data_IF_650861974542
#
_entry.id   IF_650861974542
#
_cell.length_a   1.000
_cell.length_b   1.000
_cell.length_c   1.000
_cell.angle_alpha   90.00
_cell.angle_beta   90.00
_cell.angle_gamma   90.00
#
_symmetry.space_group_name_H-M   'P 1'
#
loop_
_entity.id
_entity.type
_entity.pdbx_description
1 polymer ?
#
# COMPACT_ATOMS: atom_id res chain seq x y z
N UNK A 1 -19.24 -26.14 -8.98
CA UNK A 1 -18.25 -25.43 -9.29
C UNK A 1 -18.14 -23.95 -9.69
N UNK A 2 -19.09 -23.64 -10.42
CA UNK A 2 -19.24 -21.76 -10.72
C UNK A 2 -19.71 -21.21 -9.58
N UNK A 3 -19.98 -21.84 -8.69
CA UNK A 3 -21.02 -21.24 -7.88
C UNK A 3 -19.96 -20.93 -6.34
N UNK A 4 -19.22 -22.29 -6.37
CA UNK A 4 -18.01 -22.05 -4.97
C UNK A 4 -17.21 -21.13 -5.81
N UNK A 5 -16.36 -21.11 -6.44
CA UNK A 5 -15.59 -19.73 -7.46
C UNK A 5 -16.46 -18.24 -6.78
N UNK A 6 -17.28 -18.32 -7.28
CA UNK A 6 -17.61 -17.24 -6.65
C UNK A 6 -17.66 -16.54 -5.51
N UNK A 7 -18.52 -17.46 -4.24
CA UNK A 7 -18.03 -17.75 -3.33
C UNK A 7 -16.98 -17.43 -2.68
N UNK A 8 -15.96 -17.76 -3.23
CA UNK A 8 -14.61 -18.17 -2.89
C UNK A 8 -14.32 -16.38 -3.18
N UNK A 9 -14.42 -16.19 -4.28
CA UNK A 9 -14.15 -14.80 -4.64
C UNK A 9 -14.82 -13.51 -3.68
N UNK A 10 -15.97 -13.61 -3.11
CA UNK A 10 -16.39 -12.53 -2.31
C UNK A 10 -15.95 -12.74 -1.28
N UNK A 11 -15.62 -13.63 -0.33
CA UNK A 11 -14.75 -14.31 1.00
C UNK A 11 -13.48 -13.58 0.56
N UNK A 12 -12.60 -13.55 -0.54
CA UNK A 12 -11.13 -12.73 -0.57
C UNK A 12 -11.47 -11.44 -0.84
N UNK A 13 -12.32 -11.16 -1.59
CA UNK A 13 -12.77 -9.76 -1.74
C UNK A 13 -13.17 -8.93 -0.40
N UNK A 14 -13.65 -9.91 0.09
CA UNK A 14 -14.16 -8.70 1.88
C UNK A 14 -13.09 -8.92 2.98
N UNK A 15 -11.86 -9.75 2.70
CA UNK A 15 -10.97 -10.67 3.72
C UNK A 15 -10.21 -9.30 2.99
N UNK A 16 -9.64 -8.93 1.62
CA UNK A 16 -8.91 -7.48 1.58
C UNK A 16 -9.39 -6.14 1.28
N UNK A 17 -10.88 -6.27 1.02
CA UNK A 17 -11.52 -4.99 1.42
C UNK A 17 -11.30 -4.60 2.82
N UNK A 18 -11.50 -5.70 3.85
CA UNK A 18 -11.25 -5.18 5.20
C UNK A 18 -9.94 -4.73 5.94
N UNK A 19 -8.64 -5.62 5.51
CA UNK A 19 -7.63 -5.58 5.19
C UNK A 19 -7.02 -3.98 4.77
N UNK A 20 -7.51 -4.11 3.80
CA UNK A 20 -6.95 -2.47 3.12
C UNK A 20 -7.43 -1.19 3.60
N UNK A 21 -8.75 -1.04 4.19
CA UNK A 21 -9.69 -0.07 4.84
C UNK A 21 -8.63 -0.39 6.22
N UNK A 22 -7.90 -1.11 7.31
CA UNK A 22 -7.31 -1.05 8.22
C UNK A 22 -5.78 -0.10 7.97
N UNK A 23 -5.28 -0.58 6.72
CA UNK A 23 -4.15 -0.22 6.13
C UNK A 23 -4.34 1.37 6.68
N UNK A 24 -5.31 2.16 6.00
CA UNK A 24 -5.42 3.83 5.89
C UNK A 24 -6.45 3.73 7.14
N UNK A 25 -7.01 3.53 7.86
CA UNK A 25 -7.68 3.96 8.84
C UNK A 25 -7.37 4.48 10.06
N UNK A 26 -5.91 4.07 9.92
CA UNK A 26 -5.18 4.89 11.52
C UNK A 26 -4.65 6.62 10.68
N UNK A 27 -5.03 6.44 9.84
CA UNK A 27 -4.09 8.30 9.01
C UNK A 27 -4.71 9.02 9.60
N UNK A 28 -6.36 9.18 10.07
CA UNK A 28 -7.00 10.40 10.89
C UNK A 28 -6.64 10.54 12.15
N UNK A 29 -6.34 9.36 12.78
CA UNK A 29 -6.20 9.25 14.11
C UNK A 29 -4.83 9.54 14.41
N UNK A 30 -3.75 9.67 13.78
CA UNK A 30 -2.16 9.82 13.89
C UNK A 30 -2.20 11.31 15.39
N UNK A 31 -3.32 12.34 15.02
CA UNK A 31 -2.84 13.68 15.54
C UNK A 31 -3.47 13.41 17.06
N UNK A 32 -4.15 12.22 16.96
CA UNK A 32 -5.27 12.05 18.76
C UNK A 32 -4.15 11.28 19.62
N UNK A 33 -3.63 9.73 18.77
CA UNK A 33 -2.87 9.08 19.28
C UNK A 33 -1.36 9.98 19.68
N UNK A 34 -0.96 10.72 18.75
CA UNK A 34 0.72 12.10 18.88
C UNK A 34 0.11 12.57 20.33
N UNK A 35 -0.82 13.34 20.44
CA UNK A 35 -1.54 14.01 21.81
C UNK A 35 -1.51 13.22 22.78
N UNK A 36 -2.06 12.45 23.27
CA UNK A 36 -2.19 10.90 23.78
C UNK A 36 -1.35 10.05 24.37
N UNK A 37 -0.12 10.33 23.69
CA UNK A 37 1.15 9.67 24.26
C UNK A 37 2.10 10.69 23.81
N UNK A 38 2.24 11.69 24.05
CA UNK A 38 3.07 12.41 23.92
C UNK A 38 4.17 12.42 22.93
N UNK A 39 3.68 12.14 21.18
CA UNK A 39 4.50 11.31 20.58
C UNK A 39 4.90 12.85 19.68
N UNK A 40 6.42 12.73 19.67
CA UNK A 40 7.04 13.58 18.59
C UNK A 40 6.49 13.08 17.21
N UNK A 41 7.08 13.94 16.17
CA UNK A 41 6.62 12.95 14.53
C UNK A 41 7.59 12.37 14.02
N UNK A 42 8.62 12.35 14.63
CA UNK A 42 9.46 10.56 14.68
C UNK A 42 8.35 9.77 15.06
N UNK A 43 7.90 9.83 16.43
CA UNK A 43 7.40 8.81 17.11
C UNK A 43 5.87 9.05 16.15
N UNK A 44 5.59 9.88 15.70
CA UNK A 44 4.04 9.41 14.69
C UNK A 44 4.55 8.48 13.22
N UNK A 45 5.53 8.77 13.30
CA UNK A 45 5.99 8.52 11.66
C UNK A 45 6.62 6.77 12.25
N UNK A 46 7.11 6.33 13.20
CA UNK A 46 8.09 5.17 13.90
C UNK A 46 6.14 4.39 13.37
N UNK A 47 5.08 4.95 14.52
CA UNK A 47 3.64 4.34 14.22
C UNK A 47 2.92 3.56 13.27
N UNK A 48 2.79 4.79 12.03
CA UNK A 48 2.69 4.80 11.29
C UNK A 48 3.82 3.44 10.03
N UNK A 49 4.58 3.91 10.32
CA UNK A 49 5.63 3.29 9.48
C UNK A 49 5.56 1.57 10.06
N UNK A 50 4.93 1.80 11.37
CA UNK A 50 5.09 -0.05 11.73
C UNK A 50 4.63 -0.97 10.98
N UNK A 51 3.82 -0.54 10.56
CA UNK A 51 2.40 -1.59 9.18
C UNK A 51 3.56 -1.92 8.58
N UNK A 52 3.93 -1.29 7.59
CA UNK A 52 4.69 -1.30 6.52
C UNK A 52 6.16 -2.48 7.30
N UNK A 53 6.85 -2.02 8.25
CA UNK A 53 7.74 -3.13 8.73
C UNK A 53 7.07 -4.38 8.80
N UNK A 54 5.64 -4.26 9.56
CA UNK A 54 5.16 -5.50 10.10
C UNK A 54 4.69 -6.62 8.12
N UNK A 55 4.75 -5.68 7.02
CA UNK A 55 3.98 -6.21 5.90
C UNK A 55 5.21 -6.56 4.91
N UNK A 56 6.80 -5.90 5.51
CA UNK A 56 7.82 -6.55 4.77
C UNK A 56 8.48 -7.47 5.31
N UNK A 57 8.47 -7.97 7.30
CA UNK A 57 8.81 -9.05 7.07
C UNK A 57 7.70 -10.28 7.44
N UNK A 58 6.59 -9.66 6.76
CA UNK A 58 5.72 -10.85 6.43
C UNK A 58 5.59 -11.61 5.67
N UNK A 59 5.85 -9.99 4.33
CA UNK A 59 5.64 -10.88 2.79
C UNK A 59 6.41 -12.62 2.70
N UNK A 60 7.98 -12.53 2.99
CA UNK A 60 8.61 -14.17 2.27
C UNK A 60 7.97 -14.90 3.89
N UNK A 61 8.03 -14.81 5.04
CA UNK A 61 7.17 -16.23 5.94
C UNK A 61 5.91 -16.30 5.31
N UNK A 62 4.82 -15.47 5.21
CA UNK A 62 3.04 -15.38 4.34
C UNK A 62 4.00 -16.27 3.25
N UNK A 63 4.56 -15.85 2.38
CA UNK A 63 4.35 -16.74 0.58
C UNK A 63 5.11 -17.97 0.92
N UNK A 64 5.68 -18.81 2.22
CA UNK A 64 6.96 -19.79 2.46
C UNK A 64 5.64 -20.42 3.20
N UNK A 65 4.46 -20.10 3.76
CA UNK A 65 3.25 -20.48 4.64
C UNK A 65 2.19 -21.16 3.43
N UNK A 66 2.33 -19.74 2.57
CA UNK A 66 1.31 -20.64 1.67
C UNK A 66 1.52 -21.36 0.51
N UNK A 67 2.90 -21.90 0.48
CA UNK A 67 3.43 -22.59 -0.16
C UNK A 67 3.83 -23.96 0.41
N UNK A 68 4.09 -24.15 1.46
CA UNK A 68 4.15 -25.29 2.13
C UNK A 68 2.96 -25.80 2.87
N UNK A 69 2.33 -24.83 3.40
CA UNK A 69 0.93 -25.39 4.18
C UNK A 69 -0.44 -25.39 3.51
N UNK A 70 0.01 -24.64 2.14
CA UNK A 70 -1.54 -24.43 1.90
C UNK A 70 -2.12 -22.90 1.43
N UNK A 71 -2.51 -22.48 0.27
CA UNK A 71 -3.05 -21.04 0.16
C UNK A 71 -4.54 -20.71 1.52
N UNK A 72 -5.16 -21.88 1.88
CA UNK A 72 -6.21 -21.38 2.39
C UNK A 72 -5.30 -21.35 4.31
N UNK A 73 -4.68 -22.27 4.92
CA UNK A 73 -3.55 -22.26 5.76
C UNK A 73 -3.14 -20.62 5.83
N UNK A 74 -2.61 -20.29 4.95
CA UNK A 74 -1.92 -19.09 4.80
C UNK A 74 -3.14 -17.81 4.96
N UNK A 75 -4.35 -18.01 4.65
CA UNK A 75 -5.36 -17.07 4.88
C UNK A 75 -6.32 -17.08 6.06
N UNK A 76 -6.16 -18.31 7.16
CA UNK A 76 -6.69 -18.85 8.11
C UNK A 76 -5.77 -18.32 8.99
N UNK A 77 -4.51 -18.75 8.73
CA UNK A 77 -3.26 -18.45 10.31
C UNK A 77 -3.24 -16.86 9.91
N UNK A 78 -3.46 -15.83 8.39
CA UNK A 78 -2.99 -14.53 8.72
C UNK A 78 -4.54 -13.80 9.25
N UNK A 79 -5.32 -14.40 9.43
CA UNK A 79 -6.98 -13.61 9.76
C UNK A 79 -7.12 -13.66 11.21
N UNK A 80 -6.26 -14.92 11.77
CA UNK A 80 -5.93 -14.85 13.24
C UNK A 80 -4.93 -14.33 13.74
N UNK A 81 -4.40 -13.74 13.38
CA UNK A 81 -2.99 -12.65 13.45
C UNK A 81 -3.79 -11.43 13.47
N UNK A 82 -4.40 -11.24 12.31
CA UNK A 82 -5.21 -9.59 11.94
C UNK A 82 -6.06 -9.84 13.24
N UNK A 83 -7.13 -10.76 13.52
CA UNK A 83 -8.08 -10.22 15.00
C UNK A 83 -7.50 -10.53 15.79
N UNK A 84 -6.73 -10.90 16.33
CA UNK A 84 -5.70 -10.77 17.79
C UNK A 84 -5.11 -9.09 17.75
N UNK A 85 -4.43 -8.85 16.58
CA UNK A 85 -3.40 -7.56 16.90
C UNK A 85 -4.96 -6.28 16.34
N UNK A 86 -6.32 -6.52 16.43
CA UNK A 86 -6.98 -5.86 16.01
C UNK A 86 -7.81 -5.63 17.29
N UNK A 87 -8.04 -6.64 18.39
CA UNK A 87 -7.80 -6.38 19.62
C UNK A 87 -7.16 -5.85 20.49
N UNK A 88 -5.65 -6.27 20.11
CA UNK A 88 -4.57 -5.70 20.80
C UNK A 88 -4.49 -4.26 20.74
N UNK A 89 -4.84 -4.00 18.91
CA UNK A 89 -4.76 -1.78 18.85
C UNK A 89 -6.24 -1.58 19.60
N UNK A 90 -6.92 -1.83 19.51
CA UNK A 90 -8.52 -1.88 20.57
C UNK A 90 -7.62 -1.57 22.27
N UNK A 91 -7.38 -2.42 22.75
CA UNK A 91 -7.00 -2.51 24.31
C UNK A 91 -5.59 -2.10 24.29
N UNK A 92 -4.85 -0.83 23.25
CA UNK A 92 -3.71 -0.51 23.26
C UNK A 92 -3.82 0.66 24.18
N UNK A 93 -2.78 0.69 25.43
CA UNK A 93 -2.98 1.91 26.27
C UNK A 93 -1.64 2.95 25.87
N UNK A 94 -0.60 2.22 25.20
CA UNK A 94 0.15 3.38 24.81
C UNK A 94 1.00 2.59 23.72
N UNK A 95 2.13 3.49 23.12
CA UNK A 95 2.65 4.01 22.24
C UNK A 95 3.15 2.39 21.72
N UNK A 96 3.85 1.64 22.44
CA UNK A 96 4.33 0.62 22.02
C UNK A 96 3.18 -0.46 21.55
N UNK A 97 2.34 -0.53 22.74
CA UNK A 97 1.39 -1.46 22.50
C UNK A 97 0.74 -1.35 21.17
N UNK A 98 0.46 -0.13 21.02
CA UNK A 98 -0.27 0.44 19.32
C UNK A 98 0.63 0.13 18.43
N UNK A 99 2.39 0.56 18.42
CA UNK A 99 2.97 0.22 17.44
C UNK A 99 3.06 -1.48 16.75
N UNK A 100 3.11 -1.92 18.57
CA UNK A 100 3.53 -3.89 18.06
C UNK A 100 1.82 -4.10 17.21
N UNK A 101 0.63 -4.02 17.40
CA UNK A 101 -0.62 -4.18 16.98
C UNK A 101 -0.74 -3.81 15.62
N UNK A 102 -0.13 -2.12 15.44
CA UNK A 102 0.20 -1.70 13.83
C UNK A 102 1.19 -3.05 13.15
N UNK A 103 2.22 -3.43 13.75
CA UNK A 103 3.34 -4.50 13.00
C UNK A 103 2.71 -5.59 12.96
N UNK A 104 1.79 -6.19 13.81
CA UNK A 104 0.84 -7.96 13.85
C UNK A 104 0.49 -7.33 12.78
N UNK A 105 -0.69 -6.28 12.48
CA UNK A 105 -1.49 -5.89 11.60
C UNK A 105 -0.82 -6.20 9.88
N UNK A 106 0.43 -5.39 9.72
CA UNK A 106 0.84 -5.45 8.71
C UNK A 106 1.60 -6.66 8.31
N UNK A 107 2.07 -7.60 9.15
CA UNK A 107 2.58 -8.78 9.27
C UNK A 107 1.22 -10.13 8.93
N UNK A 108 -0.03 -9.70 8.73
CA UNK A 108 -0.77 -10.70 9.17
C UNK A 108 -1.55 -10.43 7.80
N UNK A 109 -1.61 -8.89 6.87
CA UNK A 109 -1.63 -8.37 6.22
C UNK A 109 -1.04 -9.01 4.86
N UNK A 110 0.52 -9.01 4.87
CA UNK A 110 0.65 -10.04 3.64
C UNK A 110 0.97 -11.26 3.69
N UNK A 111 0.89 -11.88 4.41
CA UNK A 111 0.35 -13.14 4.99
C UNK A 111 -0.89 -13.86 4.42
N UNK A 112 -2.31 -12.98 4.64
CA UNK A 112 -3.60 -13.36 4.31
C UNK A 112 -3.45 -12.51 2.70
N UNK A 113 -2.47 -11.99 2.32
CA UNK A 113 -2.58 -11.46 0.92
C UNK A 113 -1.78 -12.60 -0.05
N UNK A 114 -0.95 -13.06 0.29
CA UNK A 114 -0.25 -13.64 -0.32
C UNK A 114 -1.48 -15.42 -0.41
N UNK A 115 -1.28 -16.17 0.59
CA UNK A 115 -2.75 -16.99 0.65
C UNK A 115 -4.02 -16.16 -0.09
N UNK A 116 -4.41 -15.45 0.01
CA UNK A 116 -5.99 -15.27 -0.87
C UNK A 116 -5.81 -15.25 -2.24
N UNK A 117 -4.78 -14.44 -2.74
CA UNK A 117 -4.63 -13.99 -3.88
C UNK A 117 -3.79 -15.82 -5.19
N UNK A 118 -3.11 -16.53 -4.00
CA UNK A 118 -3.08 -17.83 -4.56
C UNK A 118 -4.05 -18.90 -4.47
N UNK A 119 -5.03 -18.93 -3.45
CA UNK A 119 -6.18 -19.56 -3.79
C UNK A 119 -7.46 -19.18 -4.92
N UNK A 120 -7.65 -18.03 -4.84
CA UNK A 120 -8.60 -17.96 -5.85
C UNK A 120 -7.99 -18.25 -7.19
N UNK A 121 -6.62 -17.86 -7.68
CA UNK A 121 -5.43 -18.08 -8.76
C UNK A 121 -5.85 -19.43 -8.94
N UNK A 122 -5.74 -20.11 -7.88
CA UNK A 122 -5.65 -21.82 -7.97
C UNK A 122 -6.86 -22.49 -8.34
N UNK A 123 -7.78 -22.01 -7.41
CA UNK A 123 -9.16 -22.37 -7.80
C UNK A 123 -9.86 -21.41 -9.40
N UNK A 124 -9.13 -20.73 -9.94
CA UNK A 124 -10.13 -20.23 -11.73
C UNK A 124 -9.32 -20.58 -12.57
N UNK A 125 -9.92 -20.97 -13.57
CA UNK A 125 -9.59 -21.59 -14.58
C UNK A 125 -8.66 -20.02 -15.47
N UNK A 126 -7.91 -20.89 -15.94
CA UNK A 126 -6.54 -19.69 -16.83
C UNK A 126 -7.36 -18.11 -17.45
N UNK A 127 -7.86 -18.44 -18.37
CA UNK A 127 -8.88 -17.64 -19.09
C UNK A 127 -9.47 -16.50 -18.51
N UNK A 128 -9.62 -16.41 -16.43
CA UNK A 128 -10.89 -16.07 -16.06
C UNK A 128 -9.44 -15.31 -14.87
N UNK A 129 -8.82 -15.74 -14.72
CA UNK A 129 -7.78 -15.29 -13.84
C UNK A 129 -7.48 -13.31 -13.81
N UNK A 130 -7.31 -13.00 -14.94
CA UNK A 130 -7.06 -11.90 -14.80
C UNK A 130 -8.59 -11.18 -14.52
N UNK A 131 -9.55 -11.28 -14.30
CA UNK A 131 -10.82 -10.89 -14.16
C UNK A 131 -11.40 -11.26 -12.70
N UNK A 132 -10.64 -12.31 -11.91
CA UNK A 132 -10.87 -12.41 -10.75
C UNK A 132 -10.14 -11.77 -9.93
N UNK A 133 -8.80 -11.61 -10.62
CA UNK A 133 -7.45 -10.89 -9.58
C UNK A 133 -7.72 -9.35 -9.55
N UNK A 134 -8.55 -8.69 -11.09
CA UNK A 134 -8.73 -7.63 -10.85
C UNK A 134 -9.78 -6.98 -9.86
N UNK A 135 -11.18 -7.81 -9.59
CA UNK A 135 -12.05 -7.91 -8.43
C UNK A 135 -11.84 -7.75 -7.16
N UNK A 136 -10.87 -8.66 -7.11
CA UNK A 136 -10.08 -8.88 -5.71
C UNK A 136 -9.28 -7.42 -5.48
N UNK A 137 -8.44 -7.10 -6.21
CA UNK A 137 -7.71 -5.31 -6.12
C UNK A 137 -8.46 -4.71 -6.31
N UNK A 138 -9.75 -4.96 -6.78
CA UNK A 138 -10.38 -3.62 -6.81
C UNK A 138 -11.05 -3.40 -5.75
N UNK A 139 -11.51 -4.65 -4.70
CA UNK A 139 -12.59 -4.56 -3.91
C UNK A 139 -11.04 -4.02 -2.28
N UNK A 140 -9.82 -4.52 -2.68
CA UNK A 140 -8.96 -3.89 -1.81
C UNK A 140 -8.95 -2.27 -1.86
N UNK A 141 -8.82 -1.60 -3.05
CA UNK A 141 -8.71 -0.24 -3.68
C UNK A 141 -9.79 0.88 -2.77
N UNK A 142 -11.00 -0.04 -3.21
CA UNK A 142 -12.23 0.41 -2.23
C UNK A 142 -11.81 0.66 -0.87
N UNK A 143 -11.74 -0.85 0.13
CA UNK A 143 -11.17 -0.77 1.01
C UNK A 143 -10.76 0.23 1.50
N UNK A 144 -9.20 0.62 0.52
CA UNK A 144 -8.42 1.67 1.07
C UNK A 144 -8.73 2.74 1.23
N UNK A 145 -9.44 3.53 0.30
CA UNK A 145 -10.76 4.53 0.19
C UNK A 145 -11.27 5.04 1.87
N UNK A 146 -11.75 3.97 1.81
CA UNK A 146 -12.91 4.10 3.11
C UNK A 146 -12.52 4.04 4.36
N UNK A 147 -11.33 3.39 4.09
CA UNK A 147 -10.44 2.97 5.51
C UNK A 147 -10.52 5.04 6.42
N UNK A 148 -9.46 5.67 5.91
CA UNK A 148 -9.93 7.11 6.68
C UNK A 148 -10.90 7.34 7.36
N UNK A 149 -12.40 7.80 6.10
CA UNK A 149 -13.81 7.17 6.98
C UNK A 149 -14.53 6.49 7.92
N UNK A 150 -13.91 5.38 7.79
CA UNK A 150 -13.59 4.33 9.22
C UNK A 150 -12.94 4.52 10.17
N UNK A 151 -11.79 5.20 9.83
CA UNK A 151 -10.92 5.84 11.38
C UNK A 151 -11.35 7.17 11.90
N UNK A 152 -12.05 8.15 11.06
CA UNK A 152 -12.55 9.12 11.36
C UNK A 152 -14.03 9.08 12.26
N UNK A 153 -14.79 8.06 11.86
CA UNK A 153 -15.84 6.94 12.49
C UNK A 153 -15.65 6.64 13.77
N UNK A 154 -14.53 5.65 13.74
CA UNK A 154 -14.42 4.95 14.92
C UNK A 154 -14.02 6.16 15.89
N UNK A 155 -13.56 7.66 15.58
CA UNK A 155 -13.08 8.39 16.55
C UNK A 155 -14.22 8.92 17.52
N UNK A 156 -15.72 9.14 16.64
CA UNK A 156 -17.02 9.47 17.13
C UNK A 156 -17.52 8.37 17.91
N UNK A 157 -17.52 7.22 17.53
CA UNK A 157 -18.68 5.82 17.90
C UNK A 157 -17.74 5.05 18.89
N UNK A 158 -16.15 5.56 19.58
CA UNK A 158 -15.20 4.55 19.79
C UNK A 158 -14.13 3.67 19.25
N UNK A 159 -12.84 4.44 19.20
CA UNK A 159 -12.13 3.30 18.49
C UNK A 159 -12.06 1.90 19.43
N UNK A 160 -12.03 1.49 20.36
CA UNK A 160 -11.83 0.69 20.92
C UNK A 160 -13.26 -0.60 20.34
N UNK A 161 -13.91 0.40 20.23
CA UNK A 161 -15.63 -0.90 20.11
C UNK A 161 -15.13 -1.17 18.39
N UNK A 162 -14.73 0.11 17.63
CA UNK A 162 -14.59 -0.28 15.89
C UNK A 162 -13.57 -1.14 15.94
N UNK A 163 -12.35 -1.14 16.69
CA UNK A 163 -11.24 -2.34 16.27
C UNK A 163 -11.53 -3.14 17.05
N UNK A 164 -12.05 -3.42 17.50
CA UNK A 164 -12.65 -5.06 18.31
C UNK A 164 -13.62 -5.58 17.39
N UNK A 165 -14.53 -4.91 16.79
CA UNK A 165 -15.54 -5.15 15.63
C UNK A 165 -14.96 -5.99 14.53
N UNK A 166 -13.47 -5.17 14.44
CA UNK A 166 -12.94 -5.65 12.43
C UNK A 166 -11.93 -6.93 13.45
N UNK A 167 -11.96 -7.58 14.30
CA UNK A 167 -11.21 -8.46 15.36
C UNK A 167 -12.19 -9.36 14.97
N UNK A 168 -13.20 -9.25 15.86
CA UNK A 168 -15.14 -10.21 15.43
C UNK A 168 -14.74 -10.57 13.90
N UNK A 169 -14.83 -9.49 13.05
CA UNK A 169 -15.17 -10.03 11.53
C UNK A 169 -13.77 -10.66 11.06
N UNK A 170 -12.82 -10.41 11.47
CA UNK A 170 -11.37 -11.09 10.95
C UNK A 170 -11.70 -12.70 11.67
N UNK A 171 -12.61 -13.15 12.99
CA UNK A 171 -12.81 -14.73 13.17
C UNK A 171 -14.00 -14.65 12.30
N UNK A 172 -14.82 -13.98 12.14
CA UNK A 172 -16.25 -14.62 11.13
C UNK A 172 -15.10 -15.28 9.87
N UNK A 173 -14.56 -14.22 8.76
CA UNK A 173 -13.73 -15.16 7.96
C UNK A 173 -13.03 -15.75 8.15
N UNK A 174 -12.03 -15.94 9.22
CA UNK A 174 -11.59 -17.15 9.64
C UNK A 174 -12.53 -18.55 9.50
N UNK A 175 -13.38 -18.30 9.97
CA UNK A 175 -14.51 -19.61 10.39
C UNK A 175 -14.98 -19.99 9.00
N UNK A 176 -15.74 -18.57 7.97
CA UNK A 176 -16.11 -18.79 6.80
C UNK A 176 -14.75 -19.43 5.86
N UNK A 177 -13.59 -19.13 6.07
CA UNK A 177 -12.50 -19.88 5.54
C UNK A 177 -12.11 -21.41 5.51
N UNK A 178 -11.80 -21.52 6.83
CA UNK A 178 -12.59 -22.90 7.08
C UNK A 178 -13.27 -24.26 6.30
N UNK A 179 -14.57 -23.64 6.40
CA UNK A 179 -15.79 -24.26 5.60
C UNK A 179 -15.23 -23.98 4.10
N UNK A 180 -14.65 -23.54 3.40
CA UNK A 180 -14.33 -23.68 1.70
C UNK A 180 -12.84 -25.04 1.84
N UNK A 181 -13.09 -25.22 0.77
CA UNK A 181 -12.09 -26.58 0.27
C UNK A 181 -10.69 -26.13 0.39
N UNK A 182 -9.85 -26.82 0.40
CA UNK A 182 -8.28 -26.07 0.47
C UNK A 182 -8.07 -26.82 -1.01
N UNK A 183 -6.90 -25.66 -1.32
CA UNK A 183 -6.00 -25.74 -2.29
C UNK A 183 -4.88 -26.18 -2.45
N UNK A 184 -4.48 -27.21 -3.27
CA UNK A 184 -3.24 -27.86 -3.17
C UNK A 184 -1.97 -26.66 -2.95
N UNK A 185 -0.37 -26.99 -2.28
CA UNK A 185 0.30 -26.18 -2.36
C UNK A 185 0.83 -25.90 -3.97
N UNK A 186 1.50 -24.90 -4.08
CA UNK A 186 2.11 -24.89 -5.14
C UNK A 186 3.29 -24.63 -5.06
N UNK A 187 4.39 -24.99 -5.61
CA UNK A 187 5.79 -25.25 -5.36
C UNK A 187 6.65 -24.27 -5.92
N UNK A 188 6.99 -23.26 -5.19
CA UNK A 188 8.11 -21.74 -5.68
C UNK A 188 8.62 -22.68 -6.53
N UNK A 189 9.12 -22.04 -7.69
CA UNK A 189 10.04 -22.55 -8.80
C UNK A 189 11.15 -21.56 -8.44
N UNK A 190 12.60 -22.46 -8.42
CA UNK A 190 13.86 -21.87 -7.93
C UNK A 190 14.53 -21.47 -9.35
N UNK A 191 15.42 -20.10 -9.28
CA UNK A 191 16.36 -19.52 -10.32
C UNK A 191 15.83 -18.50 -10.73
N UNK A 192 14.74 -17.85 -11.05
CA UNK A 192 14.62 -16.54 -11.70
C UNK A 192 14.27 -15.33 -10.49
N UNK A 193 13.96 -15.51 -9.77
CA UNK A 193 14.14 -14.37 -8.70
C UNK A 193 15.84 -13.80 -8.87
N UNK A 194 16.50 -14.32 -8.76
CA UNK A 194 18.23 -13.90 -8.82
C UNK A 194 18.24 -13.37 -9.85
N UNK A 195 17.95 -13.82 -11.32
CA UNK A 195 17.68 -13.07 -12.85
C UNK A 195 16.89 -12.20 -12.53
N UNK A 196 16.16 -11.60 -12.16
CA UNK A 196 15.24 -10.72 -11.69
C UNK A 196 15.64 -9.43 -11.30
N UNK A 197 16.43 -10.05 -10.43
CA UNK A 197 16.95 -8.97 -9.32
C UNK A 197 18.44 -8.41 -10.06
N UNK A 198 18.99 -9.23 -10.77
CA UNK A 198 20.11 -8.90 -11.51
C UNK A 198 19.82 -7.62 -13.02
N UNK A 199 17.99 -7.82 -13.29
CA UNK A 199 18.07 -6.77 -14.33
C UNK A 199 17.58 -5.49 -14.25
N UNK A 200 18.12 -4.16 -14.52
CA UNK A 200 17.96 -3.18 -13.64
C UNK A 200 16.96 -2.53 -14.43
N UNK A 201 16.54 -3.08 -14.83
CA UNK A 201 14.29 -2.23 -15.48
C UNK A 201 13.55 -3.13 -14.63
N UNK A 202 13.80 -4.42 -13.98
CA UNK A 202 13.43 -4.90 -12.94
C UNK A 202 13.76 -4.30 -11.48
N UNK A 203 14.41 -3.78 -10.96
CA UNK A 203 14.56 -2.82 -10.30
C UNK A 203 14.44 -1.64 -10.29
N UNK A 204 14.08 -0.74 -11.55
CA UNK A 204 13.86 0.16 -11.87
C UNK A 204 11.88 0.25 -11.98
N UNK A 205 11.49 -0.57 -11.83
CA UNK A 205 10.12 -1.23 -12.09
C UNK A 205 9.43 -1.60 -10.30
N UNK A 206 10.23 -1.96 -9.22
CA UNK A 206 10.64 -1.73 -7.92
C UNK A 206 10.36 -0.93 -7.18
N UNK A 207 11.59 0.32 -8.08
CA UNK A 207 11.69 1.30 -7.71
C UNK A 207 10.30 2.03 -8.25
N UNK A 208 9.79 2.14 -8.97
CA UNK A 208 8.50 3.06 -8.92
C UNK A 208 7.11 2.45 -8.39
N UNK A 209 7.14 1.53 -7.85
CA UNK A 209 6.56 1.18 -6.74
C UNK A 209 6.97 0.98 -5.40
N UNK A 210 7.56 1.82 -5.05
CA UNK A 210 8.52 2.21 -3.72
C UNK A 210 8.31 3.69 -3.34
N UNK A 211 8.96 4.41 -4.38
CA UNK A 211 8.93 5.32 -4.58
C UNK A 211 7.06 6.38 -4.01
N UNK A 212 6.13 6.02 -4.63
CA UNK A 212 4.94 6.63 -4.32
C UNK A 212 4.46 6.31 -2.82
N UNK A 213 4.86 4.57 -2.54
CA UNK A 213 4.09 4.26 -1.12
C UNK A 213 5.49 4.74 -0.20
N UNK A 214 6.24 5.34 -0.79
CA UNK A 214 7.31 5.97 0.44
C UNK A 214 6.63 7.84 0.98
N UNK A 215 6.32 8.22 -0.54
CA UNK A 215 5.23 9.30 -0.46
C UNK A 215 4.34 9.52 0.21
N UNK A 216 3.53 8.32 -0.02
CA UNK A 216 2.01 8.61 0.40
C UNK A 216 2.30 8.43 1.88
N UNK A 217 3.66 7.48 2.53
CA UNK A 217 3.52 7.51 3.80
C UNK A 217 3.95 8.77 4.44
N UNK A 218 4.74 9.36 3.53
CA UNK A 218 5.52 10.77 4.10
C UNK A 218 3.69 11.53 4.62
N UNK A 219 3.03 11.76 3.51
CA UNK A 219 1.88 12.24 3.62
C UNK A 219 0.54 11.67 4.38
N UNK A 220 0.87 10.16 5.07
CA UNK A 220 0.22 10.00 6.03
C UNK A 220 0.41 10.22 7.24
N UNK A 221 1.23 10.67 7.82
CA UNK A 221 1.65 11.50 8.96
C UNK A 221 1.48 12.72 9.42
N UNK A 222 2.31 13.41 7.72
CA UNK A 222 2.73 14.88 8.22
C UNK A 222 1.31 15.93 8.07
N UNK A 223 0.61 15.45 6.91
CA UNK A 223 -0.55 16.20 6.81
C UNK A 223 -1.42 16.28 7.22
N UNK A 224 -1.90 14.87 8.64
CA UNK A 224 -3.04 14.66 9.82
C UNK A 224 -2.64 15.50 10.58
N UNK A 225 -1.07 15.88 10.57
CA UNK A 225 -0.74 16.50 12.14
C UNK A 225 -0.80 17.71 11.51
N UNK A 226 -0.43 18.51 10.33
CA UNK A 226 -0.50 19.88 9.98
C UNK A 226 -2.19 20.28 9.65
N UNK A 227 -3.02 19.45 9.67
CA UNK A 227 -4.39 20.18 10.13
C UNK A 227 -5.13 19.69 11.28
N UNK A 228 -4.29 18.92 12.19
CA UNK A 228 -4.81 19.18 13.25
C UNK A 228 -4.54 20.55 13.86
N UNK A 229 -3.36 21.19 13.61
CA UNK A 229 -2.43 22.03 14.33
C UNK A 229 -3.28 22.96 13.55
N UNK A 230 -4.00 23.50 12.93
CA UNK A 230 -4.92 24.30 11.92
C UNK A 230 -6.52 24.08 12.76
N UNK A 231 -6.32 23.04 14.03
CA UNK A 231 -8.03 22.83 14.41
C UNK A 231 -8.93 22.08 13.73
N UNK A 232 -8.17 21.19 12.89
CA UNK A 232 -9.19 21.03 11.95
C UNK A 232 -9.85 19.55 12.64
N UNK A 233 -11.03 18.71 12.69
CA UNK A 233 -11.70 17.69 13.11
C UNK A 233 -11.17 16.39 12.44
N UNK A 234 -10.93 15.24 13.35
CA UNK A 234 -10.39 14.18 12.86
C UNK A 234 -11.37 13.82 11.28
N UNK A 235 -12.36 13.83 11.70
CA UNK A 235 -13.55 13.49 10.48
C UNK A 235 -13.47 14.18 9.57
N UNK A 236 -13.22 15.77 9.72
CA UNK A 236 -12.47 16.40 8.24
C UNK A 236 -11.10 16.30 7.79
N UNK A 237 -10.17 15.56 8.78
CA UNK A 237 -8.63 15.32 8.10
C UNK A 237 -9.03 13.92 7.10
N UNK A 238 -10.07 13.25 7.68
CA UNK A 238 -10.37 11.97 7.37
C UNK A 238 -11.23 12.33 5.66
N UNK A 239 -12.22 12.89 5.65
CA UNK A 239 -12.74 13.50 4.40
C UNK A 239 -11.53 14.27 3.44
N UNK A 240 -10.54 14.51 3.83
CA UNK A 240 -9.36 14.91 2.86
C UNK A 240 -8.80 13.70 1.90
N UNK A 241 -8.32 12.51 2.99
CA UNK A 241 -7.73 11.52 2.23
C UNK A 241 -8.69 10.33 1.91
N UNK A 242 -10.01 10.26 2.30
CA UNK A 242 -11.30 9.88 1.31
C UNK A 242 -11.34 10.25 0.01
N UNK A 243 -11.44 11.79 -0.24
CA UNK A 243 -11.53 12.61 -0.97
C UNK A 243 -10.85 12.44 -2.41
N UNK A 244 -9.30 12.28 -1.80
CA UNK A 244 -7.86 12.48 -2.47
C UNK A 244 -7.88 10.59 -2.97
N UNK A 245 -8.14 9.59 -2.27
CA UNK A 245 -8.42 8.15 -2.66
C UNK A 245 -9.35 7.88 -3.85
N UNK A 246 -11.05 8.45 -3.54
CA UNK A 246 -11.97 8.74 -5.13
C UNK A 246 -11.26 9.32 -6.18
N UNK A 247 -10.34 10.62 -5.88
CA UNK A 247 -9.74 11.12 -6.83
C UNK A 247 -8.77 10.06 -7.70
N UNK A 248 -8.45 9.25 -6.75
CA UNK A 248 -6.89 7.93 -7.43
C UNK A 248 -7.78 7.24 -8.13
N UNK A 249 -9.07 6.28 -7.59
CA UNK A 249 -9.87 5.25 -7.84
C UNK A 249 -10.36 6.33 -9.91
N UNK A 250 -10.78 7.02 -9.83
CA UNK A 250 -11.32 7.74 -11.24
C UNK A 250 -9.99 8.05 -12.12
N UNK A 251 -9.08 8.49 -11.38
CA UNK A 251 -7.71 9.10 -12.53
C UNK A 251 -6.83 7.71 -12.83
N UNK A 252 -7.17 6.33 -11.81
CA UNK A 252 -5.71 5.56 -12.52
C UNK A 252 -6.50 4.52 -13.50
N UNK A 253 -7.74 4.80 -13.93
CA UNK A 253 -8.00 3.97 -15.64
C UNK A 253 -7.85 4.73 -16.24
N UNK A 254 -8.10 6.07 -16.32
CA UNK A 254 -7.51 7.25 -17.31
C UNK A 254 -5.90 7.19 -17.89
N UNK A 255 -5.28 6.90 -16.62
CA UNK A 255 -3.92 6.78 -17.18
C UNK A 255 -3.41 5.38 -17.16
N UNK A 256 -4.22 4.61 -16.82
CA UNK A 256 -3.76 3.10 -17.92
C UNK A 256 -4.42 3.39 -19.19
N UNK A 257 -5.93 3.91 -19.86
CA UNK A 257 -5.90 4.28 -21.41
C UNK A 257 -4.95 4.95 -22.06
N UNK A 258 -4.19 6.63 -20.85
CA UNK A 258 -3.01 6.87 -21.59
C UNK A 258 -1.80 6.49 -21.64
N UNK A 259 -1.14 5.45 -20.73
CA UNK A 259 -0.16 4.68 -20.96
C UNK A 259 -0.18 3.90 -22.39
N UNK A 260 -1.34 2.88 -22.48
CA UNK A 260 -1.84 2.17 -23.50
C UNK A 260 -1.54 2.89 -25.08
N UNK A 261 -2.13 4.07 -25.23
CA UNK A 261 -1.76 5.09 -26.38
C UNK A 261 -0.73 5.82 -26.41
N UNK A 262 0.15 6.49 -25.79
CA UNK A 262 1.21 6.81 -25.68
C UNK A 262 2.21 6.12 -25.52
N UNK A 263 2.48 4.71 -24.85
CA UNK A 263 3.26 4.26 -24.15
C UNK A 263 3.55 4.70 -22.59
N UNK A 264 4.31 3.54 -21.83
CA UNK A 264 4.66 3.94 -20.77
C UNK A 264 5.37 5.04 -20.09
N UNK A 265 6.70 5.31 -21.10
CA UNK A 265 7.24 6.71 -20.70
C UNK A 265 6.55 8.20 -20.45
N UNK A 266 5.64 8.76 -21.22
CA UNK A 266 5.42 9.77 -21.17
C UNK A 266 4.30 10.28 -20.19
N UNK A 267 3.30 8.98 -19.49
CA UNK A 267 2.74 9.53 -18.52
C UNK A 267 3.57 9.22 -16.80
N UNK A 268 4.67 8.28 -16.99
CA UNK A 268 5.23 8.66 -15.81
C UNK A 268 6.29 9.34 -15.56
N UNK A 269 6.85 10.00 -16.86
CA UNK A 269 7.06 11.61 -16.78
C UNK A 269 6.18 12.68 -16.27
N UNK A 270 5.31 12.75 -16.78
CA UNK A 270 4.23 13.84 -16.46
C UNK A 270 3.61 13.37 -14.99
N UNK A 271 3.65 12.35 -14.16
CA UNK A 271 3.06 11.74 -13.09
C UNK A 271 4.31 12.44 -12.29
N UNK A 272 5.89 11.78 -12.91
CA UNK A 272 7.12 12.19 -11.64
C UNK A 272 7.41 13.63 -11.95
N UNK A 273 6.67 14.70 -12.77
CA UNK A 273 7.06 15.64 -12.74
C UNK A 273 6.05 16.77 -11.96
N UNK A 274 5.02 16.06 -12.04
CA UNK A 274 3.66 16.61 -11.20
C UNK A 274 4.31 16.10 -9.89
N UNK A 275 4.83 15.35 -9.32
CA UNK A 275 5.13 15.00 -8.27
C UNK A 275 6.09 15.75 -8.10
N UNK A 276 7.43 16.40 -8.51
CA UNK A 276 8.10 17.02 -8.12
C UNK A 276 7.58 19.03 -7.62
N UNK A 277 6.21 19.31 -8.41
CA UNK A 277 5.52 20.30 -8.30
C UNK A 277 4.72 19.95 -6.76
N UNK A 278 4.03 19.11 -6.92
CA UNK A 278 3.29 19.01 -5.78
C UNK A 278 3.83 18.88 -4.16
N UNK A 279 5.38 18.21 -4.62
CA UNK A 279 6.26 17.98 -3.32
C UNK A 279 6.43 19.25 -2.84
N UNK A 280 7.42 19.95 -3.98
CA UNK A 280 7.35 21.48 -3.74
C UNK A 280 6.20 22.52 -3.15
N UNK A 281 5.37 21.92 -3.25
CA UNK A 281 4.48 22.82 -2.98
C UNK A 281 4.06 22.52 -1.65
N UNK A 282 3.80 21.48 -1.12
CA UNK A 282 3.51 20.99 -0.01
C UNK A 282 4.55 21.38 1.23
N UNK A 283 5.97 21.88 0.73
CA UNK A 283 7.24 21.66 1.30
C UNK A 283 7.29 23.75 1.60
N UNK A 284 6.00 24.52 1.02
CA UNK A 284 6.12 25.81 1.28
C UNK A 284 4.45 26.11 1.56
N UNK A 285 3.96 25.14 1.24
CA UNK A 285 2.21 25.40 1.64
C UNK A 285 1.90 26.17 3.47
N UNK A 286 1.62 26.91 2.87
CA UNK A 286 0.66 27.52 4.76
C UNK A 286 -1.04 27.43 4.46
N UNK A 287 -1.23 26.79 5.55
CA UNK A 287 -2.88 26.71 5.49
C UNK A 287 -3.96 25.52 5.38
N UNK A 288 -4.43 24.87 5.67
CA UNK A 288 -5.30 23.88 5.46
C UNK A 288 -6.01 23.55 4.36
N UNK A 289 -6.49 24.43 3.93
CA UNK A 289 -6.87 24.29 2.68
C UNK A 289 -6.25 24.23 1.36
N UNK A 290 -5.14 24.51 1.49
CA UNK A 290 -3.62 24.59 0.40
C UNK A 290 -3.67 23.10 0.61
N UNK A 291 -3.10 22.66 1.75
CA UNK A 291 -2.75 21.55 2.15
C UNK A 291 -3.54 20.05 1.29
N UNK A 292 -4.53 20.51 1.97
CA UNK A 292 -5.68 19.66 1.22
C UNK A 292 -6.09 19.17 -0.28
N UNK A 293 -5.84 20.66 -0.74
CA UNK A 293 -5.57 20.62 -2.66
C UNK A 293 -4.60 19.95 -2.71
N UNK A 294 -3.62 20.18 -2.22
CA UNK A 294 -2.15 19.54 -2.53
C UNK A 294 -2.09 18.03 -2.46
N UNK A 295 -3.08 17.34 -1.31
CA UNK A 295 -3.09 16.15 -0.81
C UNK A 295 -4.31 15.17 -2.28
N UNK A 296 -4.94 16.11 -2.77
CA UNK A 296 -5.88 15.66 -3.72
C UNK A 296 -5.33 15.73 -5.01
N UNK A 297 -3.88 16.73 -5.18
CA UNK A 297 -3.23 16.56 -6.48
C UNK A 297 -2.04 15.77 -6.29
N UNK A 298 -1.58 15.37 -5.09
CA UNK A 298 -0.84 14.05 -4.37
C UNK A 298 -1.61 12.69 -5.33
N UNK A 299 -2.80 12.59 -4.82
CA UNK A 299 -3.68 11.18 -5.18
C UNK A 299 -3.49 11.50 -6.86
N UNK A 300 -3.47 12.27 -7.97
CA UNK A 300 -2.94 12.40 -9.18
C UNK A 300 -1.57 11.77 -9.21
N UNK A 301 -1.04 12.76 -8.58
CA UNK A 301 1.08 13.04 -9.04
C UNK A 301 1.58 11.51 -8.96
N UNK A 302 1.30 11.26 -7.32
CA UNK A 302 2.15 10.04 -6.54
C UNK A 302 1.46 8.78 -7.51
N UNK A 303 0.11 8.54 -7.20
CA UNK A 303 -0.70 7.53 -8.12
C UNK A 303 -0.06 7.65 -9.57
N UNK A 304 -0.15 8.04 -10.39
CA UNK A 304 0.02 8.04 -11.74
C UNK A 304 1.28 7.37 -12.21
N UNK A 305 2.86 6.84 -11.59
CA UNK A 305 3.55 5.96 -11.85
C UNK A 305 3.65 4.82 -11.24
N UNK A 306 2.68 4.26 -10.56
CA UNK A 306 2.17 3.22 -9.56
C UNK A 306 1.97 2.11 -10.46
N UNK A 307 0.56 2.11 -10.99
CA UNK A 307 0.50 1.21 -12.24
C UNK A 307 1.28 0.61 -13.83
N UNK A 308 2.39 2.23 -14.08
CA UNK A 308 2.89 1.38 -15.32
C UNK A 308 4.10 0.89 -14.18
N UNK A 309 5.08 0.90 -13.11
CA UNK A 309 6.10 0.50 -12.12
C UNK A 309 5.15 -1.06 -12.27
N UNK A 310 4.27 -1.68 -11.77
CA UNK A 310 3.32 -3.04 -11.63
C UNK A 310 3.95 -3.68 -13.50
N UNK A 311 3.15 -3.15 -14.03
CA UNK A 311 3.24 -3.58 -15.56
C UNK A 311 4.47 -3.86 -15.43
N UNK A 312 5.55 -3.09 -15.66
CA UNK A 312 7.31 -2.88 -16.06
C UNK A 312 7.51 -4.05 -15.34
N UNK A 313 7.44 -4.17 -14.13
CA UNK A 313 8.00 -5.15 -12.74
C UNK A 313 7.59 -6.62 -13.23
N UNK A 314 5.97 -7.19 -13.61
CA UNK A 314 5.75 -8.20 -13.47
C UNK A 314 6.05 -8.74 -15.29
N UNK A 315 5.95 -7.74 -16.43
CA UNK A 315 6.76 -8.30 -17.78
C UNK A 315 8.14 -8.49 -17.28
N UNK A 316 9.09 -8.00 -17.03
CA UNK A 316 10.59 -7.87 -16.42
C UNK A 316 10.54 -9.36 -15.92
N UNK A 317 9.62 -9.86 -14.57
CA UNK A 317 9.72 -10.86 -13.98
C UNK A 317 9.33 -12.22 -15.15
N UNK A 318 7.96 -11.76 -15.91
CA UNK A 318 8.02 -13.28 -16.92
C UNK A 318 9.64 -13.28 -18.02
N UNK A 319 9.81 -12.15 -18.55
CA UNK A 319 10.71 -12.36 -19.16
C UNK A 319 12.55 -13.01 -18.45
N UNK A 320 12.18 -13.02 -16.95
CA UNK A 320 13.06 -13.69 -16.70
C UNK A 320 12.80 -15.18 -15.90
N UNK A 321 11.78 -15.92 -16.26
CA UNK A 321 10.81 -17.14 -15.95
C UNK A 321 10.68 -16.93 -14.49
N UNK A 322 10.45 -15.83 -13.61
CA UNK A 322 9.77 -15.53 -12.09
C UNK A 322 8.50 -16.08 -12.22
N UNK A 323 8.13 -16.87 -11.40
CA UNK A 323 7.00 -17.35 -11.00
C UNK A 323 5.72 -15.89 -10.45
N UNK A 324 4.74 -15.86 -11.35
CA UNK A 324 4.32 -14.61 -11.00
C UNK A 324 3.66 -13.95 -9.93
N UNK A 325 3.78 -15.40 -9.05
CA UNK A 325 3.13 -15.03 -7.12
C UNK A 325 4.59 -14.53 -6.49
N UNK A 326 5.47 -15.04 -6.80
CA UNK A 326 6.91 -14.47 -6.55
C UNK A 326 7.25 -13.29 -6.64
N UNK A 327 6.57 -12.81 -7.84
CA UNK A 327 6.61 -11.26 -8.96
C UNK A 327 6.13 -10.73 -7.70
N UNK A 328 5.10 -10.72 -7.65
CA UNK A 328 4.15 -10.17 -7.18
C UNK A 328 4.63 -9.76 -5.25
N UNK A 329 4.83 -10.74 -4.69
CA UNK A 329 5.59 -11.04 -3.34
C UNK A 329 7.17 -9.71 -3.67
N UNK A 330 7.41 -9.80 -4.53
CA UNK A 330 8.50 -9.06 -4.34
C UNK A 330 8.37 -7.31 -4.74
N UNK A 331 7.46 -7.38 -5.56
CA UNK A 331 6.34 -5.98 -5.52
C UNK A 331 5.74 -5.54 -4.53
N UNK A 332 5.12 -6.70 -3.59
CA UNK A 332 4.92 -6.01 -2.48
C UNK A 332 5.79 -5.90 -1.00
N UNK A 333 6.85 -6.35 -1.58
CA UNK A 333 7.67 -5.64 -0.40
C UNK A 333 9.01 -4.51 -0.60
N UNK A 334 8.54 -4.27 -2.16
CA UNK A 334 9.20 -2.90 -2.63
C UNK A 334 8.31 -2.04 -2.00
N UNK A 335 6.89 -2.23 -2.26
CA UNK A 335 5.96 -1.38 -1.57
C UNK A 335 5.74 -1.14 -0.06
N UNK A 336 5.96 -2.20 0.64
CA UNK A 336 5.77 -2.56 2.27
C UNK A 336 7.40 -1.21 2.80
N UNK A 337 8.42 -1.86 2.22
CA UNK A 337 9.54 -1.14 2.38
C UNK A 337 9.53 0.43 2.03
N UNK A 338 8.62 0.87 0.75
CA UNK A 338 8.41 2.43 1.14
C UNK A 338 7.13 2.96 2.17
N UNK A 339 6.31 2.29 2.63
CA UNK A 339 5.43 2.68 3.46
C UNK A 339 6.18 2.52 4.96
N UNK A 340 6.97 1.66 5.12
CA UNK A 340 7.98 1.70 6.24
C UNK A 340 9.00 2.45 6.59
N UNK A 341 9.38 2.96 5.27
CA UNK A 341 10.72 4.12 5.44
C UNK A 341 9.52 5.34 5.17
N UNK A 342 8.70 5.44 4.54
CA UNK A 342 8.08 6.96 4.24
C UNK A 342 7.68 7.58 5.31
N UNK A 343 7.06 7.21 6.87
CA UNK A 343 6.40 7.46 7.38
C UNK A 343 7.68 8.17 8.62
N UNK A 344 8.79 7.05 8.43
CA UNK A 344 9.65 7.35 9.63
C UNK A 344 10.24 8.26 8.95
N UNK A 345 11.03 8.62 7.70
CA UNK A 345 11.88 9.15 7.19
C UNK A 345 11.09 10.92 7.31
N UNK A 346 9.74 10.47 7.00
CA UNK A 346 8.62 12.00 7.06
C UNK A 346 8.82 12.70 8.38
N UNK A 347 8.17 11.80 9.36
CA UNK A 347 8.81 12.32 10.67
C UNK A 347 10.15 12.69 11.40
N UNK A 348 10.84 12.01 11.30
CA UNK A 348 12.23 11.72 11.51
C UNK A 348 12.99 13.23 11.18
N UNK A 349 12.68 13.85 9.71
CA UNK A 349 13.09 14.99 9.30
C UNK A 349 11.82 16.07 9.65
N UNK A 350 10.97 16.04 9.57
CA UNK A 350 10.29 17.20 10.12
C UNK A 350 10.80 17.28 11.70
N UNK A 351 10.72 16.43 12.23
CA UNK A 351 10.83 17.07 13.87
C UNK A 351 12.43 17.49 13.84
N UNK A 352 13.87 17.02 12.72
CA UNK A 352 14.61 17.64 13.16
C UNK A 352 15.51 18.93 12.05
N UNK A 353 14.88 19.11 11.25
CA UNK A 353 14.92 19.83 10.09
C UNK A 353 13.37 20.73 9.48
N UNK A 354 12.49 20.28 10.18
CA UNK A 354 11.68 21.31 10.05
C UNK A 354 10.17 20.85 8.73
N UNK A 355 9.16 20.97 9.22
CA UNK A 355 8.10 20.15 7.83
C UNK A 355 8.96 20.45 6.56
N UNK A 356 9.14 21.41 5.95
CA UNK A 356 9.32 21.68 4.55
C UNK A 356 10.38 20.21 3.84
N UNK A 357 11.64 19.49 4.99
CA UNK A 357 12.62 18.95 4.59
C UNK A 357 12.07 17.39 4.00
N UNK A 358 11.26 16.66 4.22
CA UNK A 358 10.52 15.45 4.61
C UNK A 358 10.31 15.61 2.74
N UNK A 359 9.12 16.82 2.46
CA UNK A 359 8.13 17.08 0.76
C UNK A 359 9.80 17.44 -0.10
N UNK A 360 10.72 18.18 0.57
CA UNK A 360 11.57 18.68 -0.40
C UNK A 360 13.01 17.32 -0.94
N UNK A 361 12.84 16.58 0.12
CA UNK A 361 13.47 14.77 0.20
C UNK A 361 13.12 14.02 -1.40
N UNK A 362 11.56 14.04 -0.82
CA UNK A 362 10.26 13.84 -2.06
C UNK A 362 10.69 14.44 -3.01
N UNK A 363 10.36 15.57 -3.35
CA UNK A 363 10.49 16.60 -4.88
C UNK A 363 12.00 15.80 -5.62
N UNK A 364 12.90 15.92 -4.59
CA UNK A 364 14.51 15.07 -4.85
C UNK A 364 14.52 14.13 -5.84
N UNK A 365 13.74 12.75 -4.91
CA UNK A 365 13.51 11.45 -5.45
C UNK A 365 12.62 11.62 -6.90
N UNK A 366 12.01 12.28 -6.84
CA UNK A 366 11.35 12.43 -7.77
C UNK A 366 11.63 13.46 -9.08
N UNK A 367 12.26 14.05 -8.94
CA UNK A 367 13.55 14.74 -9.76
C UNK A 367 14.56 13.96 -10.55
N UNK A 368 15.32 12.90 -9.53
CA UNK A 368 16.42 12.50 -9.91
C UNK A 368 15.93 11.03 -10.37
N UNK A 369 14.56 10.47 -10.02
CA UNK A 369 13.75 9.70 -11.23
C UNK A 369 13.37 9.79 -12.58
N UNK A 370 13.21 11.35 -12.72
CA UNK A 370 12.44 11.91 -13.39
C UNK A 370 13.78 12.02 -14.99
N UNK A 371 14.63 12.36 -14.23
CA UNK A 371 16.19 12.65 -15.41
C UNK A 371 16.74 11.48 -15.36
N UNK A 372 16.83 9.90 -14.57
CA UNK A 372 16.84 9.05 -14.91
C UNK A 372 16.09 8.25 -16.20
N UNK A 373 14.43 8.78 -16.16
CA UNK A 373 14.03 8.33 -16.83
C UNK A 373 14.25 8.91 -18.75
N UNK A 374 14.59 10.29 -18.69
CA UNK A 374 15.35 11.12 -19.97
C UNK A 374 16.26 10.50 -20.42
N UNK A 375 17.33 10.50 -19.74
CA UNK A 375 18.79 9.93 -19.93
C UNK A 375 18.39 8.24 -20.82
N UNK A 376 17.98 7.47 -19.92
CA UNK A 376 17.52 6.37 -20.35
C UNK A 376 16.60 6.38 -21.69
N UNK A 377 16.19 7.01 -22.28
CA UNK A 377 15.08 7.24 -23.60
C UNK A 377 16.47 7.73 -24.99
N UNK A 378 17.70 8.50 -24.22
CA UNK A 378 18.54 9.27 -25.36
C UNK A 378 19.23 8.44 -25.97
N UNK A 379 19.74 7.50 -24.84
CA UNK A 379 20.60 6.46 -24.98
C UNK A 379 20.17 5.70 -26.08
N UNK A 380 19.05 5.34 -26.35
CA UNK A 380 18.60 4.42 -27.13
C UNK A 380 18.26 5.32 -28.62
N UNK A 381 17.84 6.63 -28.52
CA UNK A 381 18.26 7.43 -30.17
C UNK A 381 19.66 7.44 -30.68
N UNK A 382 20.31 7.04 -30.14
CA UNK A 382 22.08 7.15 -31.28
C UNK A 382 21.91 5.98 -31.81
N UNK A 383 21.83 5.86 -32.87
CA UNK A 383 21.74 4.40 -34.09
C UNK A 383 23.44 4.23 -34.12
N UNK A 384 24.09 3.29 -33.97
CA UNK A 384 25.36 2.73 -34.53
C UNK A 384 25.56 3.19 -35.81
N UNK A 385 26.30 4.64 -35.47
CA UNK A 385 26.90 4.90 -37.05
C UNK A 385 28.32 4.38 -36.73
N UNK A 386 28.68 3.12 -37.23
CA UNK A 386 29.49 2.59 -38.18
C UNK A 386 29.59 1.93 -39.14
#
# INVERSE_FOLDING_TARGET
>A
MLGDVRRLLLLVSAIVFVDAMLFTALTPLVPGYAEAFGLTKTGAGVLVGAFGAGALLGGVPGGLAAARFGPKTAVVCGLLVLAAASFAFAAADGAWTLGAARFLQGFSSTTTWAGALAWVVVATPRARRGEILGTAFGAAVFGAVIGPMFGGVAELVGVRASFSAVGVVSLGFAALAVAFRAAPPEPASPGGLERALRDPRFLAGLWLNTLPALLFGMLAVLVPLALAESDWPTLAIASVFFAAGLIEVVINPLLGRATDRHGRLLPVRAALAGSVVVAAGLAIASGPFVIAALVALAAIAFGGFYTPGMALTSHRADSAGLAQGLAFGVMNSAWAFGNMTGPVLGGGLAATFGDAAPYALGATLCAITLLATQRAASGRARPHAA
#
